data_IF_782013811033
#
_entry.id   IF_782013811033
#
_cell.length_a   1.000
_cell.length_b   1.000
_cell.length_c   1.000
_cell.angle_alpha   90.00
_cell.angle_beta   90.00
_cell.angle_gamma   90.00
#
_symmetry.space_group_name_H-M   'P 1'
#
loop_
_entity.id
_entity.type
_entity.pdbx_description
1 polymer ?
#
# COMPACT_ATOMS: atom_id res chain seq x y z
N UNK A 1 26.68 -34.71 35.06
CA UNK A 1 26.86 -34.05 33.15
C UNK A 1 25.09 -33.03 33.65
N UNK A 2 25.57 -31.48 34.01
CA UNK A 2 24.06 -30.92 34.19
C UNK A 2 24.88 -29.27 33.74
N UNK A 3 25.83 -29.13 32.81
CA UNK A 3 26.38 -27.96 32.52
C UNK A 3 26.38 -27.01 31.17
N UNK A 4 25.33 -27.89 30.68
CA UNK A 4 25.18 -27.29 28.88
C UNK A 4 24.07 -26.63 28.54
N UNK A 5 23.23 -26.71 29.73
CA UNK A 5 21.29 -26.25 29.54
C UNK A 5 21.15 -25.26 29.80
N UNK A 6 21.87 -24.68 30.75
CA UNK A 6 21.93 -22.73 31.34
C UNK A 6 22.57 -21.67 30.44
N UNK A 7 23.56 -22.43 29.53
CA UNK A 7 24.70 -21.71 28.59
C UNK A 7 23.67 -21.34 27.14
N UNK A 8 23.11 -22.38 27.25
CA UNK A 8 22.19 -22.04 25.91
C UNK A 8 20.86 -21.34 26.01
N UNK A 9 20.34 -21.10 27.07
CA UNK A 9 19.09 -20.01 27.21
C UNK A 9 19.81 -18.53 27.55
N UNK A 10 21.33 -18.61 27.64
CA UNK A 10 21.52 -17.01 28.00
C UNK A 10 21.94 -16.50 26.82
N UNK A 11 22.54 -17.25 25.94
CA UNK A 11 23.14 -16.88 24.44
C UNK A 11 21.52 -16.43 23.44
N UNK A 12 20.19 -17.23 24.22
CA UNK A 12 19.09 -16.69 23.05
C UNK A 12 18.46 -15.38 23.77
N UNK A 13 18.75 -15.32 24.75
CA UNK A 13 18.23 -14.25 25.34
C UNK A 13 18.97 -12.68 25.32
N UNK A 14 20.29 -12.90 25.51
CA UNK A 14 21.59 -12.34 24.77
C UNK A 14 21.37 -11.14 23.33
N UNK A 15 21.00 -12.51 22.33
CA UNK A 15 20.59 -12.03 20.96
C UNK A 15 19.38 -11.59 21.04
N UNK A 16 18.55 -12.03 21.30
CA UNK A 16 17.11 -11.27 21.33
C UNK A 16 17.18 -9.37 21.82
N UNK A 17 17.81 -9.64 23.42
CA UNK A 17 18.33 -8.14 23.60
C UNK A 17 19.12 -7.26 22.75
N UNK A 18 19.76 -7.89 21.81
CA UNK A 18 20.92 -7.09 20.86
C UNK A 18 20.35 -6.80 19.89
N UNK A 19 18.87 -7.89 19.12
CA UNK A 19 18.15 -7.64 17.92
C UNK A 19 16.92 -6.73 18.41
N UNK A 20 16.40 -6.45 19.57
CA UNK A 20 16.11 -5.24 20.30
C UNK A 20 16.79 -4.22 20.35
N UNK A 21 18.21 -3.96 20.29
CA UNK A 21 18.46 -2.90 20.27
C UNK A 21 19.26 -2.40 18.85
N UNK A 22 18.87 -2.94 17.92
CA UNK A 22 19.49 -2.50 16.81
C UNK A 22 18.06 -2.06 15.49
N UNK A 23 17.36 -1.97 16.72
CA UNK A 23 15.58 -0.91 15.63
C UNK A 23 15.56 0.26 16.62
N UNK A 24 16.77 1.43 15.73
CA UNK A 24 15.26 2.59 15.48
C UNK A 24 15.56 2.92 14.27
N UNK A 25 15.24 2.35 13.55
CA UNK A 25 14.95 2.90 12.03
C UNK A 25 13.24 3.85 12.27
N UNK A 26 13.50 4.62 12.59
CA UNK A 26 12.10 5.54 12.40
C UNK A 26 10.96 4.90 11.36
N UNK A 27 9.85 5.04 11.85
CA UNK A 27 8.79 4.37 10.77
C UNK A 27 8.83 6.05 9.83
N UNK A 28 9.00 5.78 8.61
CA UNK A 28 8.96 6.82 7.90
C UNK A 28 7.45 6.82 7.61
N UNK A 29 6.71 7.83 7.62
CA UNK A 29 5.22 7.77 7.32
C UNK A 29 5.39 8.53 5.66
N UNK A 30 4.76 8.04 4.89
CA UNK A 30 5.21 8.80 3.68
C UNK A 30 3.48 9.28 2.82
N UNK A 31 2.37 9.60 3.36
CA UNK A 31 1.65 9.33 3.18
C UNK A 31 0.39 10.21 4.44
N UNK A 32 -0.36 11.21 4.06
CA UNK A 32 -1.53 11.56 4.75
C UNK A 32 -3.02 11.59 3.85
N UNK A 33 -3.82 11.49 5.25
CA UNK A 33 -5.00 11.35 5.47
C UNK A 33 -5.78 12.52 5.68
N UNK A 34 -6.89 12.74 4.76
CA UNK A 34 -7.28 14.21 5.13
C UNK A 34 -7.98 14.14 6.33
N UNK A 35 -8.00 15.32 7.04
CA UNK A 35 -9.03 15.65 8.23
C UNK A 35 -9.99 14.97 8.70
N UNK A 36 -10.82 15.43 7.83
CA UNK A 36 -12.41 14.51 8.23
C UNK A 36 -12.07 12.85 8.54
N UNK A 37 -11.14 12.04 8.17
CA UNK A 37 -10.92 10.40 8.66
C UNK A 37 -10.04 10.52 9.42
N UNK A 38 -8.95 11.70 9.90
CA UNK A 38 -8.12 11.67 10.86
C UNK A 38 -8.63 10.72 12.04
N UNK A 39 -9.88 10.80 12.44
CA UNK A 39 -10.24 10.19 13.70
C UNK A 39 -11.01 8.59 13.32
N UNK A 40 -11.03 8.58 12.65
CA UNK A 40 -11.22 7.13 12.06
C UNK A 40 -10.37 6.10 13.38
N UNK A 41 -10.45 5.08 13.91
CA UNK A 41 -9.76 4.11 14.34
C UNK A 41 -8.96 3.35 13.43
N UNK A 42 -7.52 3.03 13.70
CA UNK A 42 -6.92 2.21 13.01
C UNK A 42 -7.16 0.85 13.11
N UNK A 43 -7.14 0.58 12.28
CA UNK A 43 -7.37 -1.04 11.93
C UNK A 43 -6.15 -1.98 11.36
N UNK A 44 -5.94 -2.99 12.06
CA UNK A 44 -4.58 -3.86 11.61
C UNK A 44 -5.29 -4.37 10.12
N UNK A 45 -3.98 -4.75 9.29
CA UNK A 45 -4.44 -5.74 8.00
C UNK A 45 -5.02 -7.19 8.41
N UNK A 46 -4.63 -7.77 10.02
CA UNK A 46 -5.14 -9.39 9.92
C UNK A 46 -6.75 -9.08 9.97
N UNK A 47 -7.38 -8.21 11.03
CA UNK A 47 -8.38 -7.30 11.20
C UNK A 47 -9.55 -7.32 10.07
N UNK A 48 -8.74 -6.06 9.01
CA UNK A 48 -9.27 -5.73 8.13
C UNK A 48 -9.41 -6.69 6.93
N UNK A 49 -9.05 -8.13 6.66
CA UNK A 49 -8.68 -8.78 5.99
C UNK A 49 -9.41 -10.20 6.87
N UNK A 50 -9.85 -10.13 7.93
CA UNK A 50 -10.51 -10.99 8.71
C UNK A 50 -12.02 -11.59 8.17
N UNK A 51 -12.62 -10.66 7.40
CA UNK A 51 -13.95 -10.51 6.99
C UNK A 51 -15.49 -10.37 7.84
N UNK A 52 -14.59 -9.99 9.17
CA UNK A 52 -15.35 -9.61 10.36
C UNK A 52 -15.68 -8.41 11.08
N UNK A 53 -15.14 -7.94 10.41
CA UNK A 53 -15.52 -5.54 10.58
C UNK A 53 -16.82 -6.09 9.92
N UNK A 54 -17.46 -4.64 10.78
CA UNK A 54 -18.32 -4.30 10.58
C UNK A 54 -18.47 -3.05 9.75
N UNK A 55 -19.08 -2.46 8.34
CA UNK A 55 -18.87 -1.47 7.63
C UNK A 55 -18.10 -1.70 6.45
N UNK A 56 -17.75 -0.51 5.73
CA UNK A 56 -16.58 -0.54 4.43
C UNK A 56 -16.27 0.20 4.31
N UNK A 57 -15.59 0.99 5.33
CA UNK A 57 -14.24 2.18 5.53
C UNK A 57 -13.51 2.13 6.50
N UNK A 58 -12.25 1.93 6.28
CA UNK A 58 -11.38 1.93 7.66
C UNK A 58 -10.46 2.13 7.59
N UNK A 59 -9.66 2.81 8.29
CA UNK A 59 -7.79 3.53 8.31
C UNK A 59 -7.25 2.38 8.88
N UNK A 60 -6.28 2.45 8.23
CA UNK A 60 -5.07 1.26 8.41
C UNK A 60 -3.64 1.89 7.87
N UNK A 61 -2.61 1.35 8.49
CA UNK A 61 -1.61 1.44 7.84
C UNK A 61 -0.09 -0.27 7.84
N UNK A 62 -0.06 0.62 6.87
CA UNK A 62 1.45 -0.47 6.10
C UNK A 62 2.34 -0.23 5.44
N UNK A 63 3.12 -1.12 5.07
CA UNK A 63 4.21 -1.25 4.53
C UNK A 63 3.56 -1.89 2.99
N UNK A 64 4.44 -1.05 1.74
CA UNK A 64 4.23 -2.02 0.63
C UNK A 64 5.13 -2.89 0.21
N UNK A 65 4.85 -4.06 -0.06
CA UNK A 65 6.36 -5.13 -0.35
C UNK A 65 6.22 -5.15 -1.70
N UNK A 66 5.35 -5.14 -2.59
CA UNK A 66 5.11 -4.92 -4.30
C UNK A 66 4.09 -3.92 -4.97
N UNK A 67 4.42 -3.40 -5.98
CA UNK A 67 3.73 -2.65 -6.87
C UNK A 67 3.33 -3.10 -8.25
N UNK A 68 1.70 -3.39 -8.69
CA UNK A 68 1.72 -3.88 -9.62
C UNK A 68 0.64 -2.86 -10.71
N UNK A 69 0.93 -2.42 -12.01
CA UNK A 69 1.56 -3.77 -13.06
C UNK A 69 3.22 -3.47 -12.76
N UNK A 70 4.60 -4.03 -12.74
CA UNK A 70 5.52 -4.21 -13.09
C UNK A 70 6.68 -3.23 -13.86
N UNK A 71 5.52 -2.83 -15.59
CA UNK A 71 5.96 -1.75 -15.67
C UNK A 71 4.81 -0.75 -15.63
N UNK A 72 5.42 0.39 -14.80
CA UNK A 72 4.59 1.38 -14.27
C UNK A 72 3.87 2.08 -14.95
N UNK A 73 4.25 2.58 -17.03
CA UNK A 73 3.38 2.75 -17.35
C UNK A 73 2.07 2.37 -17.58
N UNK A 74 2.13 0.97 -17.81
CA UNK A 74 0.58 0.28 -17.46
C UNK A 74 -0.07 0.28 -16.05
N UNK A 75 0.36 1.61 -14.78
CA UNK A 75 -0.82 1.34 -13.92
C UNK A 75 -1.85 2.62 -14.32
N UNK A 76 -1.63 3.24 -15.16
CA UNK A 76 -2.68 3.99 -15.53
C UNK A 76 -3.28 3.48 -16.99
N UNK A 77 -4.64 3.46 -16.84
CA UNK A 77 -5.85 2.93 -17.57
C UNK A 77 -6.53 4.09 -18.15
N UNK A 78 -7.07 3.83 -19.40
CA UNK A 78 -8.35 4.81 -20.04
C UNK A 78 -9.53 3.86 -19.55
N UNK A 79 -10.62 4.77 -18.89
CA UNK A 79 -11.99 4.11 -18.62
C UNK A 79 -12.91 4.41 -19.90
N UNK A 80 -13.54 3.18 -20.29
CA UNK A 80 -14.78 3.88 -21.14
C UNK A 80 -15.77 3.73 -20.15
N UNK A 81 -16.59 4.91 -20.53
CA UNK A 81 -17.78 4.82 -19.84
C UNK A 81 -19.37 4.37 -20.21
N UNK A 82 -19.07 4.21 -21.56
CA UNK A 82 -20.42 3.63 -22.02
C UNK A 82 -20.02 2.12 -22.20
N UNK A 83 -18.84 1.61 -21.99
CA UNK A 83 -18.52 0.25 -22.17
C UNK A 83 -18.35 -0.23 -21.06
N UNK A 84 -18.23 0.43 -19.99
CA UNK A 84 -18.04 0.28 -18.57
C UNK A 84 -17.11 -0.61 -18.19
N UNK A 85 -15.28 -0.64 -18.79
CA UNK A 85 -14.44 -1.16 -19.43
C UNK A 85 -12.95 -0.35 -19.18
N UNK A 86 -12.06 -0.64 -18.64
CA UNK A 86 -10.48 -0.36 -18.98
C UNK A 86 -9.62 -0.89 -20.22
N UNK A 87 -8.94 0.06 -20.60
CA UNK A 87 -8.20 -0.34 -21.41
C UNK A 87 -6.99 0.17 -21.21
N UNK A 88 -5.64 -0.55 -22.24
CA UNK A 88 -4.43 0.51 -22.40
C UNK A 88 -4.41 2.15 -22.75
N UNK A 89 -3.64 2.38 -21.52
CA UNK A 89 -3.26 4.09 -22.08
C UNK A 89 -2.59 4.23 -22.86
N UNK A 90 -1.69 3.22 -23.85
CA UNK A 90 -0.67 3.01 -24.91
C UNK A 90 -1.70 3.70 -26.07
N UNK A 91 -1.00 4.46 -26.87
CA UNK A 91 -1.85 5.06 -28.08
C UNK A 91 -3.35 5.27 -27.83
N UNK A 92 -3.77 5.50 -26.69
CA UNK A 92 -4.97 6.49 -26.53
C UNK A 92 -5.35 7.70 -27.03
N UNK A 93 -6.54 7.84 -27.82
CA UNK A 93 -6.65 9.58 -28.23
C UNK A 93 -7.64 10.28 -27.48
N UNK A 94 -7.75 9.48 -26.21
CA UNK A 94 -9.31 10.18 -25.39
C UNK A 94 -9.82 9.11 -24.54
N UNK A 95 -10.69 9.70 -23.67
CA UNK A 95 -10.84 8.84 -22.51
C UNK A 95 -10.91 9.25 -20.79
N UNK A 96 -11.39 8.46 -20.01
CA UNK A 96 -11.19 8.98 -19.19
C UNK A 96 -9.74 8.20 -18.17
N UNK A 97 -8.67 8.97 -17.83
CA UNK A 97 -7.33 8.35 -17.41
C UNK A 97 -7.71 8.08 -15.78
N UNK A 98 -7.69 6.67 -15.73
CA UNK A 98 -7.53 6.27 -14.29
C UNK A 98 -6.47 5.48 -13.85
N UNK A 99 -6.08 5.65 -12.24
CA UNK A 99 -5.30 4.90 -11.57
C UNK A 99 -5.71 2.91 -11.48
N UNK A 100 -4.98 2.15 -11.74
CA UNK A 100 -5.23 1.24 -11.98
C UNK A 100 -4.11 0.36 -11.28
N UNK A 101 -3.51 0.65 -9.89
CA UNK A 101 -2.64 -0.04 -9.03
C UNK A 101 -2.99 -0.85 -8.67
N UNK A 102 -2.07 -1.84 -8.09
CA UNK A 102 -2.29 -3.37 -6.90
C UNK A 102 -1.21 -2.78 -6.00
N UNK A 103 -1.65 -3.08 -4.88
CA UNK A 103 -0.14 -2.83 -3.90
C UNK A 103 -0.34 -4.14 -2.97
N UNK A 104 0.61 -4.70 -2.91
CA UNK A 104 0.61 -6.09 -1.75
C UNK A 104 1.27 -5.46 -0.39
N UNK A 105 0.39 -5.54 0.57
CA UNK A 105 1.17 -4.89 1.72
C UNK A 105 1.05 -5.77 2.77
N UNK A 106 1.59 -5.33 4.00
CA UNK A 106 2.03 -5.87 5.08
C UNK A 106 2.26 -4.96 6.42
N UNK A 107 1.93 -5.49 7.52
CA UNK A 107 2.01 -4.67 8.66
C UNK A 107 2.53 -5.77 9.89
N UNK A 108 2.56 -5.63 11.29
CA UNK A 108 2.93 -6.13 12.43
C UNK A 108 2.12 -6.78 13.01
N UNK A 109 1.01 -7.31 12.13
CA UNK A 109 -0.17 -8.69 12.61
C UNK A 109 0.15 -9.20 11.04
N UNK A 110 0.96 -9.04 10.13
CA UNK A 110 0.77 -10.05 9.29
C UNK A 110 2.49 -10.51 8.82
N UNK A 111 3.11 -9.78 9.34
CA UNK A 111 4.65 -10.27 9.38
C UNK A 111 4.39 -11.95 9.36
N UNK A 112 3.96 -12.67 10.16
CA UNK A 112 4.21 -14.02 9.89
C UNK A 112 3.49 -14.76 8.94
N UNK A 113 2.56 -14.11 8.03
CA UNK A 113 1.75 -14.77 7.21
C UNK A 113 2.71 -15.15 5.71
N UNK A 114 2.95 -16.18 5.33
CA UNK A 114 3.33 -16.22 3.91
C UNK A 114 2.20 -15.30 2.55
N UNK A 115 0.55 -15.17 3.36
CA UNK A 115 -0.45 -14.33 2.45
C UNK A 115 0.04 -13.02 2.33
N UNK A 116 0.22 -12.32 0.99
CA UNK A 116 0.08 -11.28 0.65
C UNK A 116 -1.30 -10.52 0.63
N UNK A 117 -1.93 -9.76 1.09
CA UNK A 117 -2.68 -8.62 1.33
C UNK A 117 -2.28 -8.23 0.25
N UNK A 118 -3.83 -7.51 -0.37
CA UNK A 118 -3.60 -6.26 -1.31
C UNK A 118 -4.97 -5.49 -1.16
N UNK A 119 -4.27 -4.24 -1.19
CA UNK A 119 -5.13 -2.91 -1.53
C UNK A 119 -5.14 -2.45 -2.87
N UNK A 120 -6.23 -1.48 -3.63
CA UNK A 120 -6.18 -1.42 -4.77
C UNK A 120 -6.03 0.22 -5.23
N UNK A 121 -5.22 0.69 -5.69
CA UNK A 121 -5.70 1.98 -6.15
C UNK A 121 -6.17 2.13 -7.50
N UNK A 122 -7.31 2.26 -7.23
CA UNK A 122 -7.97 1.81 -8.80
C UNK A 122 -8.84 3.77 -8.48
N UNK A 123 -8.56 4.50 -9.26
CA UNK A 123 -9.07 6.36 -9.10
C UNK A 123 -10.24 6.33 -9.99
N UNK A 124 -11.52 5.65 -9.85
CA UNK A 124 -12.36 5.60 -10.23
C UNK A 124 -13.69 5.94 -9.31
N UNK A 125 -14.71 6.46 -9.46
CA UNK A 125 -16.08 7.02 -8.37
C UNK A 125 -15.58 7.49 -7.59
N UNK A 126 -14.89 8.08 -7.14
CA UNK A 126 -13.97 9.12 -6.22
C UNK A 126 -12.82 8.63 -5.34
N UNK A 127 -12.34 6.74 -5.36
CA UNK A 127 -11.69 6.50 -4.96
C UNK A 127 -10.45 6.96 -5.29
N UNK A 128 -9.02 6.80 -4.56
CA UNK A 128 -7.66 6.44 -4.75
C UNK A 128 -7.01 7.69 -5.78
N UNK A 129 -7.92 8.51 -6.07
CA UNK A 129 -7.33 9.99 -6.81
C UNK A 129 -6.15 10.81 -6.64
N UNK A 130 -5.92 10.65 -5.53
CA UNK A 130 -4.82 11.07 -4.79
C UNK A 130 -3.83 10.58 -4.14
N UNK A 131 -3.63 9.31 -4.50
CA UNK A 131 -2.76 8.96 -3.97
C UNK A 131 -0.80 9.36 -4.78
N UNK A 132 -1.40 8.71 -5.96
CA UNK A 132 -0.04 9.03 -6.90
C UNK A 132 -0.45 10.97 -7.71
N UNK A 133 -1.76 11.33 -7.40
CA UNK A 133 -2.01 12.26 -7.76
C UNK A 133 -2.70 12.34 -8.96
N UNK A 134 -3.18 13.62 -9.78
CA UNK A 134 -3.90 13.29 -10.90
C UNK A 134 -3.23 11.70 -11.99
N UNK A 135 -4.20 11.42 -12.71
CA UNK A 135 -3.84 10.16 -13.70
C UNK A 135 -3.23 11.42 -14.91
N UNK A 136 -2.03 10.77 -15.37
CA UNK A 136 -1.78 10.93 -16.92
C UNK A 136 -1.33 9.90 -17.39
N UNK A 137 -1.30 9.85 -18.75
CA UNK A 137 -1.25 9.28 -19.95
C UNK A 137 0.36 9.12 -19.53
N UNK A 138 1.08 7.67 -19.03
CA UNK A 138 2.54 7.26 -18.75
C UNK A 138 3.23 7.19 -19.93
N UNK A 139 2.51 6.46 -20.76
CA UNK A 139 3.26 6.17 -22.22
C UNK A 139 3.73 7.32 -22.87
N UNK A 140 2.89 8.70 -22.94
CA UNK A 140 3.82 9.93 -23.20
C UNK A 140 3.75 10.95 -22.63
N UNK A 141 4.00 10.41 -21.02
CA UNK A 141 4.50 11.70 -20.64
C UNK A 141 5.56 10.82 -19.82
N UNK A 142 6.87 10.72 -20.11
CA UNK A 142 7.83 10.67 -19.41
C UNK A 142 8.40 10.74 -18.27
N UNK A 143 8.61 12.00 -17.98
CA UNK A 143 8.55 12.56 -16.77
C UNK A 143 7.84 12.31 -15.59
N UNK A 144 6.39 12.26 -15.68
CA UNK A 144 5.30 11.47 -15.25
C UNK A 144 5.90 10.20 -14.60
N UNK A 145 5.72 9.47 -15.64
CA UNK A 145 6.18 8.16 -15.86
C UNK A 145 7.49 8.03 -14.47
N UNK A 146 8.42 8.22 -14.57
CA UNK A 146 10.02 8.40 -13.86
C UNK A 146 9.29 8.92 -12.17
N UNK A 147 8.39 9.81 -12.57
CA UNK A 147 8.28 10.75 -10.69
C UNK A 147 7.47 9.36 -10.38
N UNK A 148 6.80 8.78 -10.62
CA UNK A 148 5.61 7.86 -9.71
C UNK A 148 7.15 6.44 -9.95
N UNK A 149 7.37 5.99 -10.77
CA UNK A 149 8.48 4.78 -10.86
C UNK A 149 9.30 4.89 -9.17
N UNK A 150 9.73 6.32 -9.19
CA UNK A 150 10.41 6.66 -7.98
C UNK A 150 9.74 6.50 -7.10
N UNK A 151 8.43 6.96 -6.63
CA UNK A 151 7.47 7.15 -6.03
C UNK A 151 7.07 5.60 -5.48
N UNK A 152 7.10 4.69 -6.50
CA UNK A 152 7.10 3.25 -6.12
C UNK A 152 8.23 2.45 -5.71
N UNK A 153 9.09 3.05 -5.97
CA UNK A 153 10.79 2.52 -5.41
C UNK A 153 10.74 3.07 -3.68
N UNK A 154 10.30 4.30 -4.06
CA UNK A 154 10.33 4.77 -2.34
C UNK A 154 9.09 3.94 -1.65
N UNK A 155 8.08 3.73 -2.06
CA UNK A 155 7.12 3.00 -1.33
C UNK A 155 7.43 1.43 -0.71
N UNK A 156 8.30 0.92 -1.44
CA UNK A 156 8.68 -0.30 -0.88
C UNK A 156 10.40 -0.11 -0.36
N UNK A 157 10.56 0.11 0.29
CA UNK A 157 11.39 0.72 0.95
C UNK A 157 11.07 -0.01 2.60
N UNK A 158 12.43 -0.43 2.91
CA UNK A 158 12.13 -1.30 4.66
C UNK A 158 11.79 0.52 5.19
N UNK A 159 11.39 -0.06 6.47
CA UNK A 159 10.09 0.79 7.38
C UNK A 159 9.64 2.35 6.87
N UNK A 160 9.13 2.35 5.38
CA UNK A 160 8.19 3.44 4.60
C UNK A 160 6.99 2.85 4.97
N UNK A 161 6.16 3.90 5.76
CA UNK A 161 4.69 3.29 6.14
C UNK A 161 3.75 4.13 5.12
N UNK A 162 2.56 3.92 4.75
CA UNK A 162 1.45 4.02 4.50
C UNK A 162 0.23 4.13 5.02
N UNK A 163 -0.25 5.38 5.50
CA UNK A 163 -1.16 5.87 6.40
C UNK A 163 -2.42 5.76 5.12
N UNK A 164 -3.50 5.18 5.41
CA UNK A 164 -5.03 5.28 4.55
C UNK A 164 -6.07 5.28 4.96
N UNK A 165 -6.73 5.74 4.30
CA UNK A 165 -8.30 4.62 4.13
C UNK A 165 -8.74 4.06 2.79
N UNK A 166 -9.21 3.05 3.36
CA UNK A 166 -9.65 2.03 2.43
C UNK A 166 -11.20 2.14 2.95
N UNK A 167 -11.89 1.74 1.09
CA UNK A 167 -13.20 1.15 1.17
C UNK A 167 -13.38 -0.09 0.69
N UNK A 168 -14.47 -0.94 1.50
CA UNK A 168 -14.43 -2.19 0.32
C UNK A 168 -15.64 -2.34 -0.31
N UNK A 169 -15.11 -2.65 -1.73
CA UNK A 169 -16.37 -2.82 -2.84
C UNK A 169 -16.02 -3.93 -3.39
N UNK A 170 -17.16 -4.91 -3.49
CA UNK A 170 -16.80 -5.91 -4.55
C UNK A 170 -15.61 -6.93 -4.12
N UNK A 171 -15.65 -7.29 -2.55
CA UNK A 171 -14.72 -7.69 -1.81
C UNK A 171 -12.99 -7.48 -1.72
N UNK A 172 -13.25 -6.19 -2.66
CA UNK A 172 -11.61 -6.09 -2.77
C UNK A 172 -12.23 -4.67 -1.84
N UNK A 173 -10.26 -4.29 -0.84
CA UNK A 173 -9.81 -3.11 -0.41
C UNK A 173 -9.48 -1.96 -1.53
N UNK A 174 -10.04 -1.07 -1.16
CA UNK A 174 -9.54 0.05 -2.44
C UNK A 174 -9.04 1.25 -1.68
N UNK A 175 -8.17 2.09 -1.93
CA UNK A 175 -7.61 3.34 -1.70
C UNK A 175 -8.72 4.41 -1.55
N UNK A 176 -9.11 4.54 -0.54
CA UNK A 176 -10.24 5.86 -0.72
C UNK A 176 -9.55 7.45 -0.37
N UNK A 177 -8.73 7.46 0.77
CA UNK A 177 -8.34 8.50 0.71
C UNK A 177 -6.66 8.03 1.74
N UNK A 178 -6.05 8.58 0.66
CA UNK A 178 -4.04 8.71 1.15
C UNK A 178 -3.65 9.82 -0.06
N UNK A 179 -2.75 10.78 0.41
CA UNK A 179 -2.29 11.46 -0.48
C UNK A 179 -0.62 11.24 0.10
N UNK A 180 0.51 10.92 -1.15
CA UNK A 180 1.69 10.20 -0.65
C UNK A 180 2.44 11.96 -0.93
N UNK A 181 3.14 11.86 0.01
CA UNK A 181 4.23 12.85 0.31
C UNK A 181 5.05 13.20 -0.24
N UNK A 182 5.47 14.10 -1.50
CA UNK A 182 6.50 14.24 -2.35
C UNK A 182 8.03 14.33 -2.04
#
# INVERSE_FOLDING_TARGET
RAGNVAKVQDDAAADKAELAKAVPSVAITMSDVDRKHANLPMTSLSELFSGKLAGDTFRTSFCVTRVEPGDIRDAVKVYDCKAKKVSSAKGAKGGELVWNVQLSVKDASTLSNANQYRILNYSHEGLGANFFGKATNLWSDAAAAKRVEKACANLQKFNVWVDAVVEKRNGWYHIKDSKLRA
#
